data_IF_774363061795
#
_entry.id   IF_774363061795
#
_cell.length_a   1.000
_cell.length_b   1.000
_cell.length_c   1.000
_cell.angle_alpha   90.00
_cell.angle_beta   90.00
_cell.angle_gamma   90.00
#
_symmetry.space_group_name_H-M   'P 1'
#
loop_
_entity.id
_entity.type
_entity.pdbx_description
1 polymer ?
#
# COMPACT_ATOMS: atom_id res chain seq x y z
N UNK A 1 -2.28 -9.87 1.93
CA UNK A 1 -1.15 -8.70 2.68
C UNK A 1 -1.59 -7.73 2.42
N UNK A 2 -1.61 -6.91 3.17
CA UNK A 2 -2.31 -5.25 3.04
C UNK A 2 -1.19 -3.88 3.35
N UNK A 3 -0.94 -3.29 2.00
CA UNK A 3 0.16 -2.16 1.66
C UNK A 3 -0.41 -0.60 1.80
N UNK A 4 -0.35 -0.36 3.65
CA UNK A 4 -0.61 1.01 3.65
C UNK A 4 0.15 2.25 3.58
N UNK A 5 0.64 3.56 2.96
CA UNK A 5 0.87 4.38 2.43
C UNK A 5 0.20 6.03 2.56
N UNK A 6 0.47 6.84 2.67
CA UNK A 6 0.07 8.19 2.15
C UNK A 6 0.09 8.48 1.02
N UNK A 7 -1.38 8.91 0.49
CA UNK A 7 -0.94 9.43 -0.67
C UNK A 7 0.22 10.80 -1.19
N UNK A 8 0.71 11.64 -0.21
CA UNK A 8 1.73 12.44 -0.20
C UNK A 8 2.69 12.80 0.67
N UNK A 9 3.58 11.01 0.72
CA UNK A 9 4.73 11.19 0.93
C UNK A 9 5.91 12.04 0.45
N UNK A 10 5.86 13.13 0.88
CA UNK A 10 7.42 14.37 0.71
C UNK A 10 8.18 13.84 1.70
N UNK A 11 9.11 12.83 1.50
CA UNK A 11 10.46 12.80 2.27
C UNK A 11 11.35 13.78 2.21
N UNK A 12 12.41 13.85 2.96
CA UNK A 12 13.62 14.44 2.85
C UNK A 12 14.66 13.14 2.07
N UNK A 13 15.42 13.77 1.18
CA UNK A 13 15.93 13.79 0.15
C UNK A 13 16.63 12.31 0.49
N UNK A 14 15.85 10.81 -0.17
CA UNK A 14 17.38 10.07 -0.99
C UNK A 14 16.71 9.63 -2.13
N UNK A 15 17.50 8.66 -2.58
CA UNK A 15 17.37 8.92 -4.40
C UNK A 15 16.44 7.68 -4.77
N UNK A 16 15.59 7.41 -5.12
CA UNK A 16 14.59 7.06 -6.28
C UNK A 16 12.99 7.07 -6.71
N UNK A 17 12.56 7.66 -5.47
CA UNK A 17 11.18 7.21 -5.53
C UNK A 17 10.36 8.74 -5.15
N UNK A 18 11.10 10.00 -5.39
CA UNK A 18 10.58 11.28 -4.99
C UNK A 18 10.02 11.83 -6.12
N UNK A 19 10.24 11.53 -7.07
CA UNK A 19 9.26 11.92 -8.61
C UNK A 19 7.80 11.56 -8.69
N UNK A 20 7.39 10.53 -8.01
CA UNK A 20 6.40 9.64 -8.43
C UNK A 20 5.23 10.64 -7.21
N UNK A 21 4.34 11.20 -7.54
CA UNK A 21 3.45 11.98 -6.87
C UNK A 21 2.34 10.48 -5.99
N UNK A 22 1.51 10.82 -5.36
CA UNK A 22 0.56 10.01 -4.72
C UNK A 22 -0.07 8.81 -5.75
N UNK A 23 -1.01 9.30 -6.80
CA UNK A 23 -1.37 8.44 -7.47
C UNK A 23 -0.38 7.38 -8.28
N UNK A 24 0.65 8.18 -9.02
CA UNK A 24 1.66 7.31 -9.25
C UNK A 24 2.21 5.83 -8.52
N UNK A 25 2.27 5.93 -7.22
CA UNK A 25 2.88 4.85 -6.15
C UNK A 25 1.54 3.34 -6.19
N UNK A 26 0.38 3.82 -5.91
CA UNK A 26 -0.33 3.05 -5.90
C UNK A 26 -0.68 1.96 -7.42
N UNK A 27 -0.52 3.12 -8.17
CA UNK A 27 -0.59 2.58 -9.80
C UNK A 27 0.56 1.84 -10.19
N UNK A 28 1.90 2.29 -9.69
CA UNK A 28 3.34 1.49 -9.90
C UNK A 28 2.99 -0.04 -8.99
N UNK A 29 2.54 0.57 -7.53
CA UNK A 29 2.82 -1.37 -6.91
C UNK A 29 1.71 -2.52 -7.67
N UNK A 30 0.65 -1.23 -8.22
CA UNK A 30 -0.44 -2.49 -8.75
C UNK A 30 0.25 -3.58 -10.40
N UNK A 31 1.13 -2.52 -10.97
CA UNK A 31 1.84 -2.75 -12.48
C UNK A 31 3.38 -3.64 -11.95
N UNK A 32 3.62 -3.10 -10.86
CA UNK A 32 4.68 -4.25 -10.10
C UNK A 32 4.33 -5.77 -9.48
N UNK A 33 3.35 -5.73 -8.51
CA UNK A 33 2.75 -6.95 -8.71
C UNK A 33 2.02 -7.56 -9.36
N UNK A 34 1.20 -6.84 -10.58
CA UNK A 34 0.98 -7.99 -11.86
C UNK A 34 1.97 -8.46 -12.33
N UNK A 35 3.60 -7.59 -12.95
CA UNK A 35 4.61 -8.30 -13.31
C UNK A 35 5.30 -9.16 -12.99
N UNK A 36 5.09 -9.40 -10.72
CA UNK A 36 5.45 -10.24 -10.50
C UNK A 36 4.64 -11.40 -10.26
N UNK A 37 3.51 -11.77 -11.07
CA UNK A 37 2.56 -12.68 -10.95
C UNK A 37 1.90 -13.08 -9.94
N UNK A 38 1.62 -11.57 -8.93
CA UNK A 38 0.30 -11.91 -7.97
C UNK A 38 -0.82 -12.18 -8.54
N UNK A 39 -1.20 -13.07 -7.48
CA UNK A 39 -2.55 -14.22 -8.78
C UNK A 39 -3.73 -12.67 -8.16
N UNK A 40 -3.26 -11.93 -7.26
CA UNK A 40 -4.52 -10.48 -7.08
C UNK A 40 -4.31 -9.64 -6.56
N UNK A 41 -4.81 -8.50 -6.96
CA UNK A 41 -4.35 -7.09 -6.63
C UNK A 41 -5.63 -6.10 -6.35
N UNK A 42 -5.93 -5.16 -5.65
CA UNK A 42 -7.05 -4.74 -4.86
C UNK A 42 -6.28 -3.31 -4.38
N UNK A 43 -6.76 -2.10 -5.42
CA UNK A 43 -6.48 -0.70 -4.31
C UNK A 43 -8.03 -0.21 -3.93
N UNK A 44 -7.78 0.25 -2.70
CA UNK A 44 -9.42 0.17 -2.24
C UNK A 44 -9.44 1.90 -1.77
N UNK A 45 -10.07 2.50 -2.12
CA UNK A 45 -10.22 3.96 -1.94
C UNK A 45 -10.96 3.57 0.01
N UNK A 46 -9.90 4.55 0.84
CA UNK A 46 -9.83 4.53 1.94
C UNK A 46 -10.98 6.01 2.34
N UNK A 47 -11.89 5.91 3.24
CA UNK A 47 -13.19 6.53 3.54
C UNK A 47 -12.57 7.74 4.61
N UNK A 48 -11.73 7.31 5.23
CA UNK A 48 -11.15 7.80 6.47
C UNK A 48 -10.08 7.31 6.83
N UNK A 49 -9.19 8.00 7.46
CA UNK A 49 -8.24 7.11 8.84
C UNK A 49 -7.41 7.95 9.44
N UNK A 50 -6.05 7.45 9.90
CA UNK A 50 -5.13 8.54 10.63
C UNK A 50 -3.75 7.42 10.82
N UNK A 51 -2.32 8.10 11.01
CA UNK A 51 -1.22 7.27 11.08
C UNK A 51 -1.02 8.17 12.82
N UNK A 52 0.06 6.96 13.14
CA UNK A 52 0.46 6.95 14.53
C UNK A 52 0.86 9.14 14.59
N UNK A 53 0.13 9.78 15.50
CA UNK A 53 0.88 10.79 15.95
C UNK A 53 -0.10 12.26 15.03
N UNK A 54 -0.83 11.58 13.61
CA UNK A 54 -1.67 12.49 12.48
C UNK A 54 -2.88 12.61 13.35
N UNK A 55 -3.69 13.40 13.06
CA UNK A 55 -4.91 13.95 12.52
C UNK A 55 -5.83 12.87 11.97
N UNK A 56 -7.45 12.93 12.62
CA UNK A 56 -8.14 12.16 11.72
C UNK A 56 -8.32 12.40 10.74
N UNK A 57 -8.47 12.22 9.39
CA UNK A 57 -8.55 12.93 7.89
C UNK A 57 -9.94 11.91 7.85
N UNK A 58 -11.12 12.62 6.83
CA UNK A 58 -12.23 12.12 6.47
C UNK A 58 -12.00 12.23 4.65
N UNK A 59 -12.68 11.94 4.00
CA UNK A 59 -12.43 11.92 2.26
C UNK A 59 -13.56 13.34 1.81
N UNK A 60 -13.69 14.22 2.84
CA UNK A 60 -14.49 15.06 2.38
C UNK A 60 -13.83 16.23 1.77
N UNK A 61 -14.03 16.39 0.24
CA UNK A 61 -13.83 17.47 -1.00
C UNK A 61 -13.78 18.46 0.50
N UNK A 62 -12.15 19.29 0.26
CA UNK A 62 -11.83 20.56 -0.30
C UNK A 62 -10.46 20.93 -0.16
N UNK A 63 -9.93 20.18 1.01
CA UNK A 63 -8.45 20.87 1.05
C UNK A 63 -7.60 19.87 1.90
N UNK A 64 -8.02 18.41 1.93
CA UNK A 64 -7.11 17.24 2.93
C UNK A 64 -7.11 16.09 1.71
N UNK A 65 -7.20 16.33 0.82
CA UNK A 65 -6.82 15.62 -0.43
C UNK A 65 -5.37 14.99 -0.07
N UNK A 66 -4.34 15.94 0.00
CA UNK A 66 -2.88 15.75 0.36
C UNK A 66 -2.89 14.37 1.31
N UNK A 67 -3.37 14.42 2.25
CA UNK A 67 -2.60 13.17 3.06
C UNK A 67 -3.88 11.76 3.12
N UNK A 68 -4.46 11.69 1.81
CA UNK A 68 -5.24 10.58 2.23
C UNK A 68 -4.44 9.31 2.09
N UNK A 69 -5.13 8.20 2.93
CA UNK A 69 -3.98 7.03 3.21
C UNK A 69 -4.74 6.21 1.85
N UNK A 70 -3.83 5.64 1.24
CA UNK A 70 -3.86 4.51 0.53
C UNK A 70 -4.00 2.88 0.94
N UNK A 71 -4.26 1.70 0.48
CA UNK A 71 -4.49 0.72 0.84
C UNK A 71 -4.17 0.01 -0.69
N UNK A 72 -3.36 -1.05 -0.50
CA UNK A 72 -3.14 -1.69 -1.88
C UNK A 72 -3.26 -3.06 -0.72
N UNK A 73 -3.78 -4.10 -1.12
CA UNK A 73 -4.23 -5.33 -0.83
C UNK A 73 -3.47 -6.51 -1.71
N UNK A 74 -3.02 -7.42 -1.90
CA UNK A 74 -1.94 -8.59 -2.70
C UNK A 74 -2.64 -10.19 -1.71
N UNK A 75 -3.32 -10.84 -2.66
CA UNK A 75 -3.65 -11.93 -2.50
C UNK A 75 -2.76 -12.93 -3.08
N UNK A 76 -2.00 -13.67 -2.52
CA UNK A 76 -1.36 -14.92 -2.87
C UNK A 76 -0.93 -15.73 -1.52
N UNK A 77 -0.45 -16.82 -2.24
CA UNK A 77 0.68 -17.46 -1.13
C UNK A 77 1.43 -16.88 -0.34
N UNK A 78 2.11 -17.05 0.92
CA UNK A 78 2.61 -16.00 1.67
C UNK A 78 4.56 -16.31 0.98
N UNK A 79 4.79 -17.31 0.74
CA UNK A 79 6.05 -17.37 0.17
C UNK A 79 6.14 -16.22 -0.53
N UNK A 80 4.97 -16.23 -1.65
CA UNK A 80 5.45 -15.25 -2.93
C UNK A 80 5.04 -13.74 -2.28
N UNK A 81 3.91 -13.53 -1.56
CA UNK A 81 4.28 -12.26 -0.59
C UNK A 81 5.35 -11.84 0.13
N UNK A 82 5.84 -12.47 0.68
CA UNK A 82 7.54 -12.44 1.15
C UNK A 82 8.44 -12.23 -0.11
N UNK A 83 8.98 -12.82 -0.94
CA UNK A 83 9.46 -12.78 -2.07
C UNK A 83 8.94 -11.10 -2.24
N UNK A 84 7.69 -10.43 -2.80
CA UNK A 84 7.79 -9.65 -2.93
C UNK A 84 8.29 -8.29 -2.49
N UNK A 85 7.64 -8.66 -1.04
CA UNK A 85 8.26 -7.57 0.14
C UNK A 85 9.75 -7.51 -0.44
N UNK A 86 10.94 -9.01 0.00
CA UNK A 86 12.21 -8.73 -0.53
C UNK A 86 12.91 -8.03 -1.46
N UNK A 87 11.90 -8.34 -2.42
CA UNK A 87 12.44 -7.97 -3.81
C UNK A 87 12.40 -6.35 -4.18
N UNK A 88 11.43 -6.12 -3.53
CA UNK A 88 11.19 -4.40 -3.66
C UNK A 88 11.29 -3.62 -2.23
N UNK A 89 12.00 -3.94 -1.31
CA UNK A 89 12.46 -3.89 0.52
C UNK A 89 12.84 -2.42 0.11
N UNK A 90 13.61 -2.14 -0.31
CA UNK A 90 13.63 -0.23 -0.66
C UNK A 90 12.58 0.77 -1.51
N UNK A 91 11.80 0.18 -1.83
CA UNK A 91 10.76 0.36 -2.26
C UNK A 91 9.74 0.95 -1.31
N UNK A 92 9.76 -0.32 -0.70
CA UNK A 92 8.34 -0.02 0.44
C UNK A 92 8.86 0.05 1.86
N UNK A 93 9.63 0.77 2.38
CA UNK A 93 10.35 1.20 3.45
C UNK A 93 9.80 2.25 4.14
N UNK A 94 8.83 2.96 3.59
CA UNK A 94 7.42 3.65 3.98
C UNK A 94 6.13 3.23 3.77
N UNK A 95 6.03 1.92 3.61
CA UNK A 95 4.80 1.21 3.34
C UNK A 95 4.34 0.57 4.90
N UNK A 96 3.47 0.79 5.67
CA UNK A 96 2.83 -0.28 6.43
C UNK A 96 2.50 -1.67 6.30
N UNK A 97 3.35 -2.60 5.98
CA UNK A 97 3.03 -4.05 5.64
C UNK A 97 1.67 -4.81 6.12
N UNK A 98 1.23 -5.14 6.60
CA UNK A 98 0.30 -6.07 6.78
C UNK A 98 -0.22 -7.81 6.32
N UNK A 99 0.44 -8.82 7.16
CA UNK A 99 0.30 -10.04 6.48
C UNK A 99 -0.88 -10.62 6.82
N UNK A 100 -1.99 -11.12 6.70
CA UNK A 100 -3.41 -11.43 7.01
C UNK A 100 -3.20 -13.48 6.17
N UNK A 101 -3.50 -14.06 7.19
CA UNK A 101 -3.32 -15.86 6.75
C UNK A 101 -5.09 -15.85 6.47
N UNK A 102 -4.93 -16.65 5.17
CA UNK A 102 -6.45 -17.04 4.59
C UNK A 102 -6.83 -18.16 5.30
N UNK A 103 -7.81 -17.93 6.49
CA UNK A 103 -8.70 -18.98 6.75
C UNK A 103 -9.01 -20.33 5.45
N UNK A 104 -8.80 -21.66 5.94
CA UNK A 104 -9.46 -22.45 4.97
C UNK A 104 -11.09 -22.42 5.27
N UNK A 105 -12.06 -22.67 4.72
CA UNK A 105 -13.47 -23.19 5.59
C UNK A 105 -13.19 -24.33 5.90
N UNK A 106 -13.97 -24.22 7.26
CA UNK A 106 -14.40 -24.96 8.24
C UNK A 106 -14.76 -26.02 7.85
N UNK A 107 -14.58 -27.36 7.20
CA UNK A 107 -15.55 -28.17 6.90
C UNK A 107 -15.32 -29.15 8.85
N UNK A 108 -17.15 -28.88 8.73
CA UNK A 108 -17.16 -29.93 9.59
C UNK A 108 -17.23 -31.57 9.39
#
# INVERSE_FOLDING_TARGET
MRLYFPANSRAKATRLWHRLGAPALAQHLLEVARRSGIQQALLYPIGSGYLPGERLTHHHLEDHALRHLQCLELLDSETRLRTFMQEHAEELGKVRAVLFACELPMTD
#
